data_IF_815963294043
#
_entry.id   IF_815963294043
#
_cell.length_a   1.000
_cell.length_b   1.000
_cell.length_c   1.000
_cell.angle_alpha   90.00
_cell.angle_beta   90.00
_cell.angle_gamma   90.00
#
_symmetry.space_group_name_H-M   'P 1'
#
loop_
_entity.id
_entity.type
_entity.pdbx_description
1 polymer ?
#
# COMPACT_ATOMS: atom_id res chain seq x y z
N UNK A 1 -20.12 3.32 -17.93
CA UNK A 1 -18.55 3.00 -18.97
C UNK A 1 -17.69 3.80 -18.71
N UNK A 2 -16.24 3.30 -18.62
CA UNK A 2 -15.07 3.87 -18.52
C UNK A 2 -14.52 4.65 -19.54
N UNK A 3 -14.00 5.82 -19.51
CA UNK A 3 -13.78 6.47 -21.07
C UNK A 3 -11.61 6.00 -20.65
N UNK A 4 -11.26 5.48 -21.97
CA UNK A 4 -10.00 5.59 -22.18
C UNK A 4 -8.77 6.93 -22.89
N UNK A 5 -7.77 6.88 -22.41
CA UNK A 5 -7.33 8.23 -23.36
C UNK A 5 -6.21 8.34 -22.83
N UNK A 6 -5.17 8.95 -23.55
CA UNK A 6 -3.55 9.32 -22.79
C UNK A 6 -3.56 10.26 -22.22
N UNK A 7 -3.24 10.82 -20.98
CA UNK A 7 -3.20 11.87 -20.22
C UNK A 7 -1.48 12.47 -19.64
N UNK A 8 -1.67 13.31 -18.98
CA UNK A 8 -0.25 13.69 -18.64
C UNK A 8 -0.47 13.35 -16.85
N UNK A 9 0.56 12.71 -16.29
CA UNK A 9 1.09 12.39 -15.28
C UNK A 9 2.08 13.24 -14.48
N UNK A 10 2.49 13.80 -13.30
CA UNK A 10 3.18 14.31 -12.78
C UNK A 10 4.22 14.03 -11.83
N UNK A 11 5.46 13.53 -12.44
CA UNK A 11 6.00 12.21 -11.66
C UNK A 11 6.73 13.11 -10.69
N UNK A 12 7.40 14.56 -10.86
CA UNK A 12 7.83 15.73 -9.76
C UNK A 12 6.72 17.15 -10.66
N UNK A 13 6.65 18.16 -9.74
CA UNK A 13 6.23 18.97 -10.13
C UNK A 13 6.24 19.60 -11.63
N UNK A 14 7.80 19.34 -11.72
CA UNK A 14 8.39 20.09 -13.29
C UNK A 14 8.65 18.57 -14.43
N UNK A 15 8.39 17.91 -14.28
CA UNK A 15 8.26 16.49 -15.15
C UNK A 15 7.32 15.82 -15.08
N UNK A 16 6.78 15.61 -16.32
CA UNK A 16 5.46 14.83 -16.82
C UNK A 16 6.14 13.69 -17.47
N UNK A 17 4.98 12.92 -17.54
CA UNK A 17 4.85 11.43 -19.17
C UNK A 17 3.47 11.56 -18.74
N UNK A 18 3.06 10.87 -20.78
CA UNK A 18 2.04 10.33 -20.54
C UNK A 18 2.10 9.11 -20.35
N UNK A 19 0.45 8.72 -19.85
CA UNK A 19 0.26 7.51 -19.36
C UNK A 19 -1.01 7.05 -20.18
N UNK A 20 -1.18 6.11 -19.72
CA UNK A 20 -2.74 5.52 -20.34
C UNK A 20 -3.97 5.85 -19.19
N UNK A 21 -4.95 6.50 -18.85
CA UNK A 21 -5.26 6.96 -18.63
C UNK A 21 -6.97 6.30 -18.50
N UNK A 22 -7.57 6.24 -17.12
CA UNK A 22 -9.29 6.07 -17.22
C UNK A 22 -10.17 6.70 -16.75
N UNK A 23 -11.41 7.13 -17.41
CA UNK A 23 -12.04 8.39 -16.15
C UNK A 23 -13.26 7.74 -16.03
N UNK A 24 -14.09 7.99 -15.44
CA UNK A 24 -15.37 8.03 -14.89
C UNK A 24 -16.32 8.69 -14.15
N UNK A 25 -17.71 9.17 -14.17
CA UNK A 25 -17.84 9.91 -13.57
C UNK A 25 -19.31 9.42 -13.10
N UNK A 26 -19.66 9.31 -11.75
CA UNK A 26 -20.78 8.69 -11.15
C UNK A 26 -20.62 9.57 -9.25
N UNK A 27 -21.45 8.58 -8.78
CA UNK A 27 -21.48 9.19 -7.32
C UNK A 27 -20.36 8.57 -6.83
N UNK A 28 -19.47 8.93 -5.36
CA UNK A 28 -18.67 8.51 -4.48
C UNK A 28 -18.68 8.37 -3.30
N UNK A 29 -18.11 7.82 -2.39
CA UNK A 29 -17.34 8.47 -1.17
C UNK A 29 -16.51 9.06 -1.78
N UNK A 30 -16.42 10.21 -0.99
CA UNK A 30 -15.28 11.43 -0.94
C UNK A 30 -15.33 12.27 0.03
N UNK A 31 -13.96 12.47 0.49
CA UNK A 31 -13.72 13.64 1.52
C UNK A 31 -12.78 14.55 1.12
N UNK A 32 -12.69 15.82 1.05
CA UNK A 32 -11.38 17.14 0.81
C UNK A 32 -11.15 17.45 2.22
N UNK A 33 -9.88 16.86 2.84
CA UNK A 33 -9.39 17.61 4.11
C UNK A 33 -8.89 18.73 4.08
N UNK A 34 -8.86 19.89 4.03
CA UNK A 34 -8.70 21.39 3.99
C UNK A 34 -7.32 21.58 4.85
N UNK A 35 -7.05 21.35 5.68
CA UNK A 35 -6.50 20.92 7.23
C UNK A 35 -5.20 20.67 6.79
N UNK A 36 -5.22 18.94 6.34
CA UNK A 36 -4.12 18.28 5.53
C UNK A 36 -4.05 18.27 4.28
N UNK A 37 -4.65 18.93 3.27
CA UNK A 37 -4.68 19.39 2.10
C UNK A 37 -4.65 18.10 1.42
N UNK A 38 -5.53 17.53 1.09
CA UNK A 38 -5.71 16.03 0.28
C UNK A 38 -7.07 15.30 0.18
N UNK A 39 -7.12 15.15 -0.77
CA UNK A 39 -8.44 14.95 -1.05
C UNK A 39 -8.65 12.85 -1.10
N UNK A 40 -9.55 12.54 -0.33
CA UNK A 40 -9.67 11.06 -0.54
C UNK A 40 -10.97 10.63 -1.22
N UNK A 41 -10.94 9.31 -2.14
CA UNK A 41 -11.96 9.08 -2.89
C UNK A 41 -11.99 7.38 -2.44
N UNK A 42 -13.19 6.70 -2.60
CA UNK A 42 -13.60 5.39 -2.47
C UNK A 42 -13.97 4.72 -3.44
N UNK A 43 -12.87 3.81 -4.13
CA UNK A 43 -13.60 2.95 -5.52
C UNK A 43 -13.88 1.64 -4.94
N UNK A 44 -15.30 1.24 -4.80
CA UNK A 44 -15.76 0.12 -4.65
C UNK A 44 -15.46 -0.92 -5.73
N UNK A 45 -15.19 -2.33 -5.29
CA UNK A 45 -15.36 -3.42 -5.93
C UNK A 45 -16.12 -3.67 -6.07
N UNK A 46 -16.55 -4.78 -7.68
CA UNK A 46 -17.68 -5.84 -7.87
C UNK A 46 -17.99 -6.67 -6.80
N UNK A 47 -17.27 -7.31 -5.94
CA UNK A 47 -17.81 -7.97 -4.91
C UNK A 47 -17.45 -7.14 -3.61
N UNK A 48 -18.47 -6.82 -2.95
CA UNK A 48 -19.14 -5.80 -1.19
C UNK A 48 -18.01 -6.05 -0.32
N UNK A 49 -16.97 -6.83 -0.60
CA UNK A 49 -16.17 -7.00 0.66
C UNK A 49 -15.03 -5.95 0.94
N UNK A 50 -14.73 -5.33 -0.69
CA UNK A 50 -13.28 -4.75 -1.02
C UNK A 50 -13.62 -3.52 -1.31
N UNK A 51 -12.93 -2.60 -1.02
CA UNK A 51 -12.67 -1.21 -1.45
C UNK A 51 -11.79 -0.60 -1.65
N UNK A 52 -11.05 0.24 -2.79
CA UNK A 52 -9.52 1.08 -3.12
C UNK A 52 -10.08 2.49 -2.37
N UNK A 53 -9.39 2.81 -1.25
CA UNK A 53 -9.36 4.40 -1.15
C UNK A 53 -8.16 4.84 -1.55
N UNK A 54 -8.38 6.13 -2.40
CA UNK A 54 -7.17 7.15 -2.90
C UNK A 54 -6.94 8.37 -2.50
N UNK A 55 -5.84 8.46 -1.37
CA UNK A 55 -5.25 9.89 -1.14
C UNK A 55 -4.68 11.19 -2.12
N UNK A 56 -5.03 11.56 -2.65
CA UNK A 56 -4.37 12.86 -3.76
C UNK A 56 -4.24 13.81 -2.67
N UNK A 57 -2.56 14.43 -2.76
CA UNK A 57 -2.44 15.49 -2.14
C UNK A 57 -2.57 16.79 -2.90
N UNK A 58 -3.17 18.22 -2.22
CA UNK A 58 -3.95 19.02 -2.95
C UNK A 58 -2.44 19.73 -4.39
N UNK A 59 -1.06 19.55 -3.65
CA UNK A 59 -0.01 19.67 -3.97
C UNK A 59 0.73 18.74 -4.91
N UNK A 60 1.39 19.08 -6.15
CA UNK A 60 1.99 18.04 -7.00
C UNK A 60 3.16 17.75 -6.18
N UNK A 61 4.03 18.26 -5.23
CA UNK A 61 4.73 17.70 -4.24
C UNK A 61 4.30 17.49 -2.14
N UNK A 62 3.27 17.13 -2.73
CA UNK A 62 2.42 17.13 -1.09
C UNK A 62 2.56 15.55 -0.69
N UNK A 63 2.59 15.08 -1.62
CA UNK A 63 2.89 13.55 -0.64
C UNK A 63 3.78 13.07 0.62
N UNK A 64 4.95 14.08 0.36
CA UNK A 64 5.90 13.66 1.23
C UNK A 64 5.39 14.11 2.67
N UNK A 65 4.52 15.25 2.05
CA UNK A 65 4.30 15.85 3.43
C UNK A 65 2.95 15.03 3.97
N UNK A 66 2.02 14.52 3.11
CA UNK A 66 1.03 13.82 3.46
C UNK A 66 1.36 12.30 4.14
N UNK A 67 2.12 11.93 3.74
CA UNK A 67 3.11 10.35 4.50
C UNK A 67 3.67 11.09 5.71
N UNK A 68 4.15 12.17 6.08
CA UNK A 68 4.88 12.57 7.34
C UNK A 68 3.90 12.78 8.25
N UNK A 69 2.36 12.95 7.93
CA UNK A 69 1.36 13.26 8.73
C UNK A 69 0.57 11.64 8.70
N UNK A 70 0.63 10.90 8.05
CA UNK A 70 0.05 9.92 7.95
C UNK A 70 -0.61 9.30 9.41
N UNK A 71 0.75 9.04 10.18
CA UNK A 71 0.24 8.84 11.89
C UNK A 71 -0.81 9.90 12.48
N UNK A 72 -0.97 10.70 12.04
CA UNK A 72 -1.80 12.05 12.18
C UNK A 72 -3.61 11.52 11.98
N UNK A 73 -3.42 10.92 11.36
CA UNK A 73 -4.82 10.09 10.91
C UNK A 73 -5.30 8.88 11.02
N UNK A 74 -5.86 8.47 10.95
CA UNK A 74 -6.22 6.65 10.56
C UNK A 74 -7.24 6.41 9.65
N UNK A 75 -6.58 5.53 8.59
CA UNK A 75 -7.34 5.33 7.34
C UNK A 75 -8.73 5.11 7.80
N UNK A 76 -9.51 4.47 8.73
CA UNK A 76 -10.78 4.12 8.78
C UNK A 76 -11.75 5.30 9.42
N UNK A 77 -11.25 6.49 9.95
CA UNK A 77 -11.64 7.52 10.24
C UNK A 77 -11.88 8.49 9.17
N UNK A 78 -11.25 8.47 8.38
CA UNK A 78 -11.17 9.09 6.66
C UNK A 78 -12.68 8.39 5.98
N UNK A 79 -12.84 6.96 6.13
CA UNK A 79 -13.71 6.40 5.32
C UNK A 79 -15.13 6.92 6.33
N UNK A 80 -15.04 6.68 7.71
CA UNK A 80 -16.04 7.67 8.31
C UNK A 80 -16.75 8.85 7.77
N UNK A 81 -15.80 9.35 7.48
CA UNK A 81 -15.83 11.24 7.30
C UNK A 81 -16.60 11.44 6.02
N UNK A 82 -16.19 10.63 5.02
CA UNK A 82 -16.72 10.19 3.57
C UNK A 82 -18.00 10.93 3.70
N UNK A 83 -18.46 11.66 2.63
CA UNK A 83 -19.48 11.79 1.73
C UNK A 83 -19.88 11.68 0.29
N UNK A 84 -21.30 11.22 0.04
CA UNK A 84 -21.72 10.41 -1.16
C UNK A 84 -21.71 12.34 -2.18
N UNK A 85 -20.71 12.15 -3.21
CA UNK A 85 -20.64 13.16 -4.11
C UNK A 85 -20.05 12.96 -5.64
N UNK A 86 -21.17 13.62 -6.08
CA UNK A 86 -21.02 12.98 -7.89
C UNK A 86 -19.82 13.62 -8.36
N UNK A 87 -18.74 12.88 -8.52
CA UNK A 87 -17.10 13.12 -8.95
C UNK A 87 -16.89 12.51 -9.84
N UNK A 88 -16.25 13.47 -11.23
CA UNK A 88 -15.65 12.93 -12.38
C UNK A 88 -14.28 12.46 -11.39
N UNK A 89 -13.45 11.53 -11.96
CA UNK A 89 -12.56 10.83 -11.54
C UNK A 89 -11.73 10.09 -12.83
N UNK A 90 -10.36 10.61 -12.66
CA UNK A 90 -9.21 10.27 -13.92
C UNK A 90 -8.46 9.60 -12.81
N UNK A 91 -8.03 8.40 -13.21
CA UNK A 91 -7.19 7.39 -12.74
C UNK A 91 -5.84 6.97 -14.02
N UNK A 92 -4.82 7.07 -13.70
CA UNK A 92 -3.76 6.22 -14.39
C UNK A 92 -4.13 4.50 -14.81
N UNK A 93 -3.70 3.73 -15.55
CA UNK A 93 -3.81 2.63 -15.55
C UNK A 93 -2.06 2.10 -14.99
N UNK A 94 -2.33 1.33 -13.49
CA UNK A 94 -0.90 1.00 -13.00
C UNK A 94 -0.52 -0.69 -12.96
N UNK A 95 0.87 -0.42 -12.96
CA UNK A 95 0.71 -2.36 -11.95
C UNK A 95 1.80 -2.12 -11.17
N UNK A 96 2.15 -2.33 -10.32
CA UNK A 96 3.02 -2.19 -9.52
C UNK A 96 3.52 -3.82 -8.61
N UNK A 97 5.08 -3.75 -8.84
CA UNK A 97 5.55 -5.09 -8.99
C UNK A 97 6.79 -4.77 -7.88
N UNK A 98 6.49 -5.23 -6.33
CA UNK A 98 7.51 -5.11 -5.72
C UNK A 98 8.14 -6.54 -4.60
N UNK A 99 9.41 -6.83 -4.68
CA UNK A 99 9.87 -7.49 -3.81
C UNK A 99 10.49 -6.72 -2.49
N UNK A 100 10.43 -7.17 -1.23
CA UNK A 100 10.87 -6.29 -0.33
C UNK A 100 11.99 -7.50 0.65
N UNK A 101 13.35 -7.41 1.09
CA UNK A 101 13.73 -7.94 2.53
C UNK A 101 13.06 -7.10 3.76
N UNK A 102 12.36 -7.80 4.67
CA UNK A 102 11.94 -7.14 5.85
C UNK A 102 12.61 -7.21 7.27
N UNK A 103 13.98 -7.96 7.11
CA UNK A 103 14.63 -8.28 7.87
C UNK A 103 15.08 -7.03 8.59
N UNK A 104 15.33 -6.56 8.08
CA UNK A 104 16.46 -5.02 8.81
C UNK A 104 14.85 -3.50 9.33
N UNK A 105 13.68 -3.75 8.26
CA UNK A 105 12.41 -3.34 8.37
C UNK A 105 11.98 -3.34 10.10
N UNK A 106 11.67 -5.52 10.63
CA UNK A 106 11.34 -5.40 11.52
C UNK A 106 12.15 -5.54 12.45
N UNK A 107 13.60 -5.36 12.24
CA UNK A 107 14.16 -5.81 13.10
C UNK A 107 14.39 -4.28 13.77
N UNK A 108 13.89 -3.05 13.17
CA UNK A 108 14.34 -1.73 13.43
C UNK A 108 13.22 -1.05 14.03
N UNK A 109 11.61 -2.34 14.02
CA UNK A 109 10.59 -2.04 14.71
C UNK A 109 10.29 -2.86 16.52
N UNK A 110 11.51 -3.52 16.39
CA UNK A 110 11.58 -4.35 17.86
C UNK A 110 11.71 -5.55 17.66
N UNK A 111 11.59 -6.29 16.16
CA UNK A 111 11.49 -7.66 15.99
C UNK A 111 13.10 -8.34 15.99
N UNK A 112 14.03 -7.62 16.46
CA UNK A 112 15.59 -8.26 16.59
C UNK A 112 15.45 -9.21 16.85
N UNK A 113 14.99 -9.65 17.91
CA UNK A 113 15.31 -11.14 18.75
C UNK A 113 15.29 -12.27 17.62
N UNK A 114 14.04 -12.45 16.98
CA UNK A 114 13.79 -13.67 15.93
C UNK A 114 14.97 -13.83 14.96
N UNK A 115 15.78 -12.50 14.86
CA UNK A 115 17.19 -13.15 13.59
C UNK A 115 18.01 -13.19 14.28
N UNK A 116 18.56 -13.41 15.33
CA UNK A 116 19.39 -13.68 16.35
C UNK A 116 19.86 -15.25 17.06
N UNK A 117 20.95 -15.90 16.65
CA UNK A 117 20.78 -17.35 17.15
C UNK A 117 21.26 -16.87 18.44
N UNK A 118 20.64 -17.83 19.20
CA UNK A 118 20.98 -18.46 20.72
C UNK A 118 19.67 -17.87 21.34
N UNK A 119 19.47 -16.55 20.75
CA UNK A 119 18.15 -15.61 21.55
C UNK A 119 17.00 -15.79 20.70
N UNK A 120 16.63 -16.07 19.81
CA UNK A 120 15.40 -16.38 19.13
C UNK A 120 15.06 -17.54 19.50
N UNK A 121 13.51 -17.57 20.11
CA UNK A 121 12.43 -18.90 20.91
C UNK A 121 11.79 -18.94 19.86
N UNK A 122 11.49 -20.24 18.90
CA UNK A 122 10.55 -20.81 18.38
C UNK A 122 10.24 -22.01 18.77
N UNK A 123 10.61 -22.22 20.37
CA UNK A 123 9.94 -23.64 20.56
C UNK A 123 8.69 -24.33 20.61
N UNK A 124 7.41 -23.53 20.37
CA UNK A 124 6.40 -23.94 19.80
C UNK A 124 5.96 -24.35 18.24
N UNK A 125 7.26 -24.27 17.64
CA UNK A 125 7.03 -24.77 16.08
C UNK A 125 8.18 -26.09 16.08
N UNK A 126 9.34 -25.67 16.77
CA UNK A 126 10.35 -27.20 17.08
C UNK A 126 10.85 -26.83 18.24
N UNK A 127 10.23 -28.58 18.69
CA UNK A 127 10.78 -28.84 20.25
C UNK A 127 12.32 -29.55 19.91
N UNK A 128 13.06 -28.78 20.81
CA UNK A 128 14.65 -29.17 21.34
C UNK A 128 15.45 -28.68 20.44
N UNK A 129 15.19 -28.04 19.12
CA UNK A 129 15.93 -27.00 18.68
C UNK A 129 16.47 -25.72 18.38
N UNK A 130 17.45 -25.31 18.55
CA UNK A 130 17.49 -23.90 17.84
C UNK A 130 17.11 -23.78 16.54
N UNK A 131 16.15 -22.59 16.54
CA UNK A 131 15.94 -21.74 15.12
C UNK A 131 15.88 -20.72 15.09
N UNK A 132 16.13 -19.89 14.21
CA UNK A 132 16.43 -18.31 13.90
C UNK A 132 15.84 -17.49 12.60
N UNK A 133 15.22 -16.85 12.19
CA UNK A 133 14.98 -16.48 11.06
C UNK A 133 16.24 -15.58 10.52
N UNK A 134 16.56 -15.95 9.19
CA UNK A 134 17.70 -16.07 8.57
C UNK A 134 17.17 -14.21 7.71
N UNK A 135 15.96 -14.39 7.16
CA UNK A 135 15.01 -13.40 5.98
C UNK A 135 14.11 -13.80 6.01
N UNK A 136 13.10 -12.07 5.75
CA UNK A 136 11.82 -12.15 5.73
C UNK A 136 11.84 -11.95 4.37
N UNK A 137 11.07 -12.55 3.45
CA UNK A 137 10.79 -11.56 2.11
C UNK A 137 9.22 -11.39 1.75
N UNK A 138 9.10 -10.42 1.56
CA UNK A 138 7.61 -10.09 0.90
C UNK A 138 7.95 -9.78 -0.76
N UNK A 139 6.73 -10.52 -1.78
CA UNK A 139 6.87 -9.88 -2.75
C UNK A 139 5.46 -9.67 -2.94
N UNK A 140 5.18 -8.07 -3.39
CA UNK A 140 3.67 -7.79 -3.83
C UNK A 140 3.58 -7.62 -5.15
N UNK A 141 2.66 -7.54 -6.35
CA UNK A 141 1.86 -7.40 -7.10
C UNK A 141 0.19 -6.44 -7.22
N UNK A 142 0.34 -5.51 -7.68
CA UNK A 142 -0.93 -4.67 -8.08
C UNK A 142 -0.89 -4.68 -9.77
N UNK A 143 -2.28 -5.03 -9.85
CA UNK A 143 -2.40 -4.26 -11.19
C UNK A 143 -4.03 -3.28 -11.47
N UNK A 144 -3.98 -2.34 -11.96
CA UNK A 144 -5.26 -1.59 -12.01
C UNK A 144 -5.77 -1.28 -13.23
N UNK A 145 -6.89 -1.50 -13.51
CA UNK A 145 -7.44 -0.75 -14.80
C UNK A 145 -8.80 -0.57 -14.50
N UNK A 146 -9.51 -0.62 -15.40
CA UNK A 146 -11.04 -0.65 -15.77
C UNK A 146 -12.35 -1.67 -14.81
N UNK A 147 -11.38 -2.80 -15.55
CA UNK A 147 -12.51 -3.90 -15.06
C UNK A 147 -11.95 -4.45 -14.00
N UNK A 148 -10.93 -4.36 -13.22
CA UNK A 148 -10.77 -4.20 -11.32
C UNK A 148 -9.53 -4.18 -10.99
N UNK A 149 -9.00 -4.78 -10.39
CA UNK A 149 -7.71 -4.28 -9.74
C UNK A 149 -7.55 -5.66 -9.11
N UNK A 150 -6.53 -6.47 -9.76
CA UNK A 150 -5.61 -7.91 -9.43
C UNK A 150 -4.58 -7.40 -8.65
N UNK A 151 -4.17 -8.15 -7.08
CA UNK A 151 -3.71 -7.80 -6.60
C UNK A 151 -3.43 -9.13 -5.84
N UNK A 152 -1.86 -9.41 -5.50
CA UNK A 152 -1.32 -10.66 -5.27
C UNK A 152 -0.14 -10.12 -4.02
N UNK A 153 0.66 -11.39 -3.33
CA UNK A 153 1.35 -10.80 -1.90
C UNK A 153 1.67 -12.05 -1.37
N UNK A 154 3.06 -12.52 -1.62
CA UNK A 154 3.71 -13.49 -1.25
C UNK A 154 4.96 -13.16 0.15
N UNK A 155 4.37 -13.64 1.04
CA UNK A 155 5.30 -13.64 2.31
C UNK A 155 6.02 -14.92 2.63
N UNK A 156 7.24 -14.67 2.58
CA UNK A 156 8.60 -16.12 3.07
C UNK A 156 9.24 -15.76 4.40
N UNK A 157 9.35 -16.43 5.41
CA UNK A 157 9.90 -16.76 6.24
C UNK A 157 11.00 -17.85 5.99
N UNK A 158 12.28 -17.38 5.75
CA UNK A 158 13.50 -18.49 5.87
C UNK A 158 14.54 -18.55 7.18
N UNK A 159 14.29 -19.81 7.59
CA UNK A 159 14.64 -20.42 9.25
C UNK A 159 15.85 -21.30 8.68
N UNK A 160 16.90 -21.23 9.95
CA UNK A 160 18.26 -21.76 9.80
C UNK A 160 17.71 -22.23 11.49
N UNK A 161 18.96 -23.75 11.10
CA UNK A 161 18.86 -24.14 12.79
C UNK A 161 20.47 -24.10 13.01
N UNK A 162 20.49 -23.42 14.13
CA UNK A 162 21.39 -23.34 15.27
C UNK A 162 22.45 -24.53 15.31
N UNK A 163 23.65 -24.09 15.00
CA UNK A 163 24.56 -25.04 15.47
C UNK A 163 25.11 -25.33 16.77
N UNK A 164 24.66 -26.15 16.98
CA UNK A 164 25.55 -27.33 18.62
C UNK A 164 26.58 -27.51 17.95
N UNK A 165 27.65 -26.44 18.20
CA UNK A 165 29.02 -27.00 18.07
C UNK A 165 29.36 -26.94 19.28
#
# INVERSE_FOLDING_TARGET
MYIRYDGSFYVTPRNKVTVKMMSLIRDFQYLHDTVLKFKALELPYKHHGFKMTILLPDDKNGLKNLENNFSKFKIHEISEKMTQNYVKVKLPRFKIEQSLELDKTLSNLGCSTMFTPGAANFSNIVENDELYVTKILHKAYIDVDEDGTEAAAVTSLIFKKGSND
#
